data_IF_179486187787
#
_entry.id   IF_179486187787
#
_cell.length_a   1.000
_cell.length_b   1.000
_cell.length_c   1.000
_cell.angle_alpha   90.00
_cell.angle_beta   90.00
_cell.angle_gamma   90.00
#
_symmetry.space_group_name_H-M   'P 1'
#
loop_
_entity.id
_entity.type
_entity.pdbx_description
1 polymer ?
#
# COMPACT_ATOMS: atom_id res chain seq x y z
N UNK A 1 -16.22 17.42 7.70
CA UNK A 1 -15.62 17.04 6.17
C UNK A 1 -15.57 15.49 5.44
N UNK A 2 -15.09 15.08 6.05
CA UNK A 2 -15.07 13.72 5.76
C UNK A 2 -16.36 12.47 5.68
N UNK A 3 -17.19 13.08 6.35
CA UNK A 3 -18.78 12.52 6.63
C UNK A 3 -19.93 12.45 5.22
N UNK A 4 -19.28 13.73 4.88
CA UNK A 4 -19.70 14.66 3.42
C UNK A 4 -19.43 13.86 2.63
N UNK A 5 -18.32 13.28 1.93
CA UNK A 5 -16.89 12.42 1.10
C UNK A 5 -17.50 10.56 1.34
N UNK A 6 -17.50 10.80 2.60
CA UNK A 6 -18.49 9.50 2.28
C UNK A 6 -19.81 8.71 2.16
N UNK A 7 -20.59 10.11 2.19
CA UNK A 7 -22.25 10.04 2.02
C UNK A 7 -22.21 10.04 0.38
N UNK A 8 -21.26 10.69 0.26
CA UNK A 8 -21.13 11.00 -1.17
C UNK A 8 -21.09 9.62 -2.25
N UNK A 9 -20.36 9.30 -1.55
CA UNK A 9 -20.09 8.07 -2.39
C UNK A 9 -20.76 6.55 -2.07
N UNK A 10 -21.61 6.85 -1.27
CA UNK A 10 -22.72 5.65 -0.89
C UNK A 10 -23.85 6.55 -2.04
N UNK A 11 -24.09 7.73 -1.95
CA UNK A 11 -24.46 7.91 -3.46
C UNK A 11 -24.95 7.79 -4.78
N UNK A 12 -23.35 7.41 -4.31
CA UNK A 12 -22.93 6.87 -5.89
C UNK A 12 -22.43 7.96 -7.21
N UNK A 13 -22.36 9.15 -6.22
CA UNK A 13 -21.57 10.63 -6.79
C UNK A 13 -20.65 10.22 -7.66
N UNK A 14 -19.28 9.63 -6.52
CA UNK A 14 -18.22 9.30 -7.54
C UNK A 14 -17.46 7.90 -6.25
N UNK A 15 -16.51 7.44 -7.17
CA UNK A 15 -15.81 6.09 -6.17
C UNK A 15 -15.04 6.58 -5.24
N UNK A 16 -14.89 6.24 -3.99
CA UNK A 16 -14.47 6.41 -2.88
C UNK A 16 -13.01 5.16 -2.43
N UNK A 17 -11.88 5.46 -2.74
CA UNK A 17 -10.51 4.51 -2.45
C UNK A 17 -10.12 4.82 -1.22
N UNK A 18 -9.67 3.91 -0.06
CA UNK A 18 -8.62 4.27 0.68
C UNK A 18 -7.02 3.26 -0.28
N UNK A 19 -5.92 4.39 0.29
CA UNK A 19 -5.01 3.96 -0.84
C UNK A 19 -3.43 4.02 0.04
N UNK A 20 -2.83 2.91 0.18
CA UNK A 20 -1.62 3.02 0.81
C UNK A 20 -0.68 1.79 -0.20
N UNK A 21 0.30 2.05 0.37
CA UNK A 21 1.77 1.46 0.18
C UNK A 21 2.42 0.22 1.49
N UNK A 22 2.46 -0.89 1.19
CA UNK A 22 3.24 -1.76 2.39
C UNK A 22 4.36 -2.43 1.01
N UNK A 23 5.59 -2.54 2.37
CA UNK A 23 6.68 -2.87 2.23
C UNK A 23 6.82 -4.15 3.11
N UNK A 24 7.11 -5.31 2.30
CA UNK A 24 7.28 -6.68 3.26
C UNK A 24 8.88 -7.12 2.57
N UNK A 25 9.73 -7.32 3.84
CA UNK A 25 10.98 -7.60 3.68
C UNK A 25 11.38 -9.03 3.99
N UNK A 26 11.86 -10.16 3.15
CA UNK A 26 12.57 -11.32 4.11
C UNK A 26 13.67 -11.11 4.80
N UNK A 27 13.89 -9.72 5.18
CA UNK A 27 15.24 -9.74 6.34
C UNK A 27 14.93 -10.32 7.52
N UNK A 28 16.00 -11.27 7.91
CA UNK A 28 15.92 -11.90 8.61
C UNK A 28 16.16 -11.34 10.44
N UNK A 29 14.96 -11.72 11.29
CA UNK A 29 14.67 -10.41 12.35
C UNK A 29 15.79 -10.59 12.90
N UNK A 30 16.94 -9.33 13.64
CA UNK A 30 17.95 -9.73 14.21
C UNK A 30 17.34 -10.57 15.41
N UNK A 31 17.87 -11.87 15.32
CA UNK A 31 17.94 -12.52 16.23
C UNK A 31 17.59 -12.15 17.48
N UNK A 32 16.88 -12.13 18.46
CA UNK A 32 17.47 -11.70 20.18
C UNK A 32 18.83 -12.82 20.29
N UNK A 33 19.92 -12.27 20.50
CA UNK A 33 21.04 -13.07 21.00
C UNK A 33 21.31 -12.60 21.99
N UNK A 34 21.58 -13.83 23.02
CA UNK A 34 22.77 -13.24 24.26
C UNK A 34 24.05 -12.90 23.81
N UNK A 35 24.11 -11.80 24.00
CA UNK A 35 25.45 -11.01 24.08
C UNK A 35 26.70 -11.37 25.49
N UNK A 36 28.08 -11.42 25.44
CA UNK A 36 28.57 -10.98 26.94
C UNK A 36 28.34 -9.54 27.44
N UNK A 37 27.93 -9.49 28.80
CA UNK A 37 27.94 -7.63 29.51
C UNK A 37 28.94 -7.27 28.88
N UNK A 38 28.39 -6.11 28.41
CA UNK A 38 29.32 -4.82 27.61
C UNK A 38 29.82 -5.10 26.49
N UNK A 39 29.24 -6.29 25.59
CA UNK A 39 29.74 -6.41 24.28
C UNK A 39 28.46 -6.13 23.41
N UNK A 40 28.07 -5.05 22.38
CA UNK A 40 26.99 -5.12 21.62
C UNK A 40 26.62 -6.23 21.22
N UNK A 41 25.66 -6.77 20.70
CA UNK A 41 25.39 -8.04 20.04
C UNK A 41 25.36 -7.14 18.30
N UNK A 42 26.07 -7.54 17.37
CA UNK A 42 26.59 -7.22 16.12
C UNK A 42 26.42 -8.19 15.77
N UNK A 43 25.71 -8.25 14.15
CA UNK A 43 24.95 -8.97 13.07
C UNK A 43 25.58 -8.46 11.73
N UNK A 44 26.19 -9.12 10.88
CA UNK A 44 26.14 -9.00 9.33
C UNK A 44 24.94 -8.43 8.85
N UNK A 45 24.79 -7.64 8.18
CA UNK A 45 23.89 -7.33 7.09
C UNK A 45 23.82 -8.46 6.00
N UNK A 46 22.39 -9.19 6.02
CA UNK A 46 22.30 -9.39 5.01
C UNK A 46 21.54 -9.66 3.76
N UNK A 47 21.65 -9.56 2.50
CA UNK A 47 20.68 -9.32 1.22
C UNK A 47 19.59 -9.66 1.62
N UNK A 48 18.49 -9.12 1.46
CA UNK A 48 16.90 -9.89 1.29
C UNK A 48 16.01 -9.22 0.22
N UNK A 49 14.87 -10.21 -0.20
CA UNK A 49 14.52 -9.67 -0.89
C UNK A 49 13.16 -8.81 -0.51
N UNK A 50 12.81 -7.81 -1.26
CA UNK A 50 11.65 -6.71 -0.65
C UNK A 50 10.92 -7.09 -2.06
N UNK A 51 9.33 -7.29 -1.50
CA UNK A 51 8.10 -6.68 -2.19
C UNK A 51 6.88 -5.46 -1.90
N UNK A 52 6.87 -4.49 -2.18
CA UNK A 52 5.73 -3.91 -2.03
C UNK A 52 4.37 -4.06 -2.54
N UNK A 53 3.88 -3.49 -1.80
CA UNK A 53 2.38 -3.59 -2.36
C UNK A 53 1.63 -2.60 -2.61
N UNK A 54 0.71 -1.92 -3.15
CA UNK A 54 0.05 -1.17 -3.91
C UNK A 54 -1.34 -1.68 -3.54
N UNK A 55 -2.26 -0.93 -2.97
CA UNK A 55 -3.39 -0.85 -2.42
C UNK A 55 -4.46 -0.07 -2.07
N UNK A 56 -5.36 -0.21 -3.02
CA UNK A 56 -6.53 0.47 -3.02
C UNK A 56 -8.14 -0.40 -2.10
N UNK A 57 -8.93 0.25 -1.36
CA UNK A 57 -10.10 -0.54 -0.83
C UNK A 57 -11.13 0.26 -1.18
N UNK A 58 -11.39 0.01 -1.43
CA UNK A 58 -13.44 0.44 -2.41
C UNK A 58 -14.14 0.79 -0.70
N UNK A 59 -14.49 1.85 -0.81
CA UNK A 59 -15.25 2.30 0.47
C UNK A 59 -16.71 1.50 0.53
N UNK A 60 -16.89 1.03 -0.29
CA UNK A 60 -18.86 0.49 -0.65
C UNK A 60 -18.85 -0.55 -0.68
N UNK A 61 -17.88 -1.02 -1.33
CA UNK A 61 -18.39 -2.83 -0.87
C UNK A 61 -17.06 -3.63 -0.48
N UNK A 62 -16.06 -3.28 -0.11
CA UNK A 62 -14.85 -3.19 0.22
C UNK A 62 -14.02 -4.30 -0.45
N UNK A 63 -14.21 -4.04 -1.51
CA UNK A 63 -13.32 -5.24 -2.65
C UNK A 63 -11.58 -4.06 -3.02
N UNK A 64 -10.88 -4.99 -2.97
CA UNK A 64 -9.18 -4.09 -2.74
C UNK A 64 -8.62 -4.96 -4.30
N UNK A 65 -8.43 -3.77 -4.64
CA UNK A 65 -7.41 -3.79 -5.77
C UNK A 65 -6.31 -3.56 -5.56
N UNK A 66 -4.96 -4.55 -6.16
CA UNK A 66 -3.59 -4.38 -5.36
C UNK A 66 -2.76 -4.57 -6.58
N UNK A 67 -1.52 -4.46 -6.46
CA UNK A 67 -0.50 -4.92 -7.34
C UNK A 67 0.93 -4.86 -6.17
N UNK A 68 2.01 -5.92 -6.92
CA UNK A 68 2.87 -6.16 -6.32
C UNK A 68 4.33 -6.26 -6.50
N UNK A 69 5.25 -5.53 -6.90
CA UNK A 69 6.45 -4.73 -7.08
C UNK A 69 7.68 -5.47 -6.32
N UNK A 70 8.23 -5.88 -7.19
CA UNK A 70 9.93 -6.81 -6.59
C UNK A 70 10.57 -4.95 -6.29
N UNK A 71 11.11 -4.84 -4.81
CA UNK A 71 11.90 -3.64 -4.24
C UNK A 71 10.92 -2.77 -4.14
N UNK A 72 11.40 -1.18 -4.59
CA UNK A 72 10.42 -0.47 -4.35
C UNK A 72 9.74 0.03 -5.63
N UNK A 73 8.80 1.13 -5.06
CA UNK A 73 7.41 1.45 -5.99
C UNK A 73 8.41 2.61 -6.23
N UNK A 74 7.99 2.87 -7.33
CA UNK A 74 8.74 4.22 -8.61
C UNK A 74 7.11 5.05 -8.49
N UNK A 75 7.54 6.21 -8.59
CA UNK A 75 6.09 7.44 -9.62
C UNK A 75 5.58 6.66 -10.43
N UNK A 76 6.32 6.12 -11.28
CA UNK A 76 5.67 5.68 -12.54
C UNK A 76 4.42 4.09 -12.12
N UNK A 77 5.28 3.12 -11.29
CA UNK A 77 4.21 2.53 -10.72
C UNK A 77 3.56 2.90 -10.05
N UNK A 78 3.30 3.96 -9.44
CA UNK A 78 1.99 4.50 -8.79
C UNK A 78 0.93 5.14 -10.04
N UNK A 79 1.56 5.71 -10.82
CA UNK A 79 0.29 6.27 -12.07
C UNK A 79 -0.12 4.78 -12.69
N UNK A 80 0.37 4.22 -13.08
CA UNK A 80 0.24 2.58 -13.78
C UNK A 80 -1.27 2.33 -12.92
N UNK A 81 -0.75 1.79 -11.37
CA UNK A 81 -2.13 1.78 -10.76
C UNK A 81 -2.93 2.02 -10.75
N UNK A 82 -3.01 3.95 -10.74
CA UNK A 82 -3.84 4.71 -10.49
C UNK A 82 -4.70 4.18 -11.65
N UNK A 83 -4.25 4.66 -13.27
CA UNK A 83 -5.11 4.20 -14.35
C UNK A 83 -5.36 3.15 -14.61
N UNK A 84 -5.25 1.68 -13.93
CA UNK A 84 -5.59 0.64 -14.25
C UNK A 84 -6.87 0.41 -13.07
N UNK A 85 -6.17 1.32 -12.22
CA UNK A 85 -7.57 1.35 -10.86
C UNK A 85 -9.38 2.32 -11.50
N UNK A 86 -9.02 3.41 -12.55
CA UNK A 86 -9.64 3.95 -13.00
C UNK A 86 -10.33 3.48 -14.14
N UNK A 87 -9.61 2.68 -15.15
CA UNK A 87 -10.06 1.82 -16.06
C UNK A 87 -11.16 0.72 -15.46
N UNK A 88 -11.54 0.27 -14.17
CA UNK A 88 -12.14 -0.64 -13.71
C UNK A 88 -13.47 -0.33 -13.05
N UNK A 89 -13.56 1.32 -13.24
CA UNK A 89 -15.08 1.74 -12.61
C UNK A 89 -15.69 2.16 -13.49
N UNK A 90 -15.83 1.65 -15.11
CA UNK A 90 -17.20 1.89 -16.24
C UNK A 90 -17.00 3.27 -15.96
N UNK A 91 -17.08 4.04 -17.38
CA UNK A 91 -17.07 5.52 -17.51
C UNK A 91 -16.43 6.28 -16.27
N UNK A 92 -15.37 7.15 -16.58
CA UNK A 92 -14.63 7.98 -15.63
C UNK A 92 -15.08 8.62 -14.79
N UNK A 93 -15.46 8.13 -13.58
CA UNK A 93 -15.94 9.26 -12.13
C UNK A 93 -14.45 9.94 -11.90
N UNK A 94 -14.66 11.28 -10.92
CA UNK A 94 -13.41 11.84 -10.98
C UNK A 94 -12.76 11.01 -9.96
N UNK A 95 -11.50 10.50 -8.99
CA UNK A 95 -11.45 9.66 -8.14
C UNK A 95 -10.44 10.68 -7.20
N UNK A 96 -11.06 10.28 -5.94
CA UNK A 96 -10.76 11.10 -5.22
C UNK A 96 -10.02 10.67 -4.05
N UNK A 97 -8.63 10.39 -3.58
CA UNK A 97 -7.82 9.90 -2.96
C UNK A 97 -8.03 11.03 -1.42
N UNK A 98 -8.15 9.75 -0.31
CA UNK A 98 -7.81 10.54 0.99
C UNK A 98 -6.77 9.67 1.70
N UNK A 99 -5.60 10.37 1.76
CA UNK A 99 -4.31 9.66 2.75
C UNK A 99 -4.45 10.21 4.12
#
# INVERSE_FOLDING_TARGET
MLNKIKAGAQLGHYRLVYFDEAGFAASPPVQYGWSPRGKPHETEPQEHDRRSVLGALNYTDNTLFYQTTSGSITRDDVIDFLEQLAQQGGQPPDIFSVG
#
